data_IF_812117981667
#
_entry.id   IF_812117981667
#
_cell.length_a   1.000
_cell.length_b   1.000
_cell.length_c   1.000
_cell.angle_alpha   90.00
_cell.angle_beta   90.00
_cell.angle_gamma   90.00
#
_symmetry.space_group_name_H-M   'P 1'
#
loop_
_entity.id
_entity.type
_entity.pdbx_description
1 polymer ?
#
# COMPACT_ATOMS: atom_id res chain seq x y z
N UNK A 1 7.00 -1.53 -24.88
CA UNK A 1 6.93 -1.58 -23.86
C UNK A 1 6.52 -2.87 -23.20
N UNK A 2 7.20 -3.46 -22.14
CA UNK A 2 6.36 -4.40 -21.12
C UNK A 2 5.43 -4.19 -20.15
N UNK A 3 4.66 -5.42 -20.52
CA UNK A 3 3.19 -5.16 -19.50
C UNK A 3 3.66 -4.92 -18.28
N UNK A 4 2.91 -4.05 -17.74
CA UNK A 4 3.32 -3.60 -16.31
C UNK A 4 3.17 -4.42 -15.15
N UNK A 5 2.08 -5.49 -15.47
CA UNK A 5 2.28 -6.74 -14.68
C UNK A 5 3.76 -8.03 -14.16
N UNK A 6 4.59 -7.44 -15.05
CA UNK A 6 5.76 -7.70 -15.45
C UNK A 6 6.84 -7.34 -13.63
N UNK A 7 6.56 -6.28 -13.21
CA UNK A 7 7.05 -5.70 -12.49
C UNK A 7 6.08 -6.09 -11.27
N UNK A 8 5.21 -7.02 -11.40
CA UNK A 8 4.02 -7.01 -9.96
C UNK A 8 5.53 -8.02 -8.86
N UNK A 9 5.01 -7.15 -7.73
CA UNK A 9 5.47 -7.99 -6.61
C UNK A 9 4.22 -8.55 -6.11
N UNK A 10 4.38 -9.91 -6.00
CA UNK A 10 3.52 -10.90 -5.69
C UNK A 10 2.87 -10.90 -4.00
N UNK A 11 2.06 -11.19 -3.49
CA UNK A 11 1.04 -10.77 -2.38
C UNK A 11 2.28 -11.96 -1.48
N UNK A 12 2.78 -13.20 -1.95
CA UNK A 12 3.58 -14.16 -1.34
C UNK A 12 4.91 -13.42 -0.99
N UNK A 13 5.32 -12.58 -1.82
CA UNK A 13 7.22 -11.87 -1.61
C UNK A 13 6.72 -10.51 -0.99
N UNK A 14 5.44 -10.24 0.00
CA UNK A 14 5.49 -8.28 -0.04
C UNK A 14 5.44 -8.97 1.55
N UNK A 15 5.85 -8.13 2.39
CA UNK A 15 4.55 -7.45 3.86
C UNK A 15 3.51 -6.87 3.36
N UNK A 16 2.32 -7.68 4.22
CA UNK A 16 1.09 -6.81 4.72
C UNK A 16 0.88 -6.68 5.97
N UNK A 17 -0.26 -6.83 6.36
CA UNK A 17 -0.81 -7.00 7.53
C UNK A 17 -2.29 -7.04 7.86
N UNK A 18 -2.91 -7.57 8.52
CA UNK A 18 -4.80 -7.84 8.65
C UNK A 18 -5.04 -6.74 9.50
N UNK A 19 -6.70 -6.66 9.29
CA UNK A 19 -7.08 -5.24 10.09
C UNK A 19 -7.05 -5.83 11.78
N UNK A 20 -7.16 -7.32 11.87
CA UNK A 20 -6.70 -7.79 13.45
C UNK A 20 -5.93 -7.60 13.98
N UNK A 21 -4.73 -7.46 13.29
CA UNK A 21 -3.88 -7.31 13.56
C UNK A 21 -3.63 -6.60 15.15
N UNK A 22 -2.96 -6.32 16.06
CA UNK A 22 -2.55 -5.58 17.27
C UNK A 22 -1.68 -4.29 16.79
N UNK A 23 -2.15 -3.27 17.37
CA UNK A 23 -1.33 -2.01 17.18
C UNK A 23 0.31 -2.66 17.44
N UNK A 24 0.68 -3.13 18.53
CA UNK A 24 1.62 -3.33 18.81
C UNK A 24 3.00 -4.16 17.95
N UNK A 25 1.96 -5.33 17.40
CA UNK A 25 2.87 -6.06 16.40
C UNK A 25 2.60 -5.52 15.55
N UNK A 26 1.73 -4.21 14.61
CA UNK A 26 2.52 -3.32 13.24
C UNK A 26 3.24 -2.37 13.79
N UNK A 27 3.59 -1.84 14.95
CA UNK A 27 4.38 -0.78 15.43
C UNK A 27 5.64 -1.45 15.08
N UNK A 28 5.84 -2.96 15.78
CA UNK A 28 6.97 -3.73 15.40
C UNK A 28 7.60 -3.83 14.52
N UNK A 29 6.52 -4.15 13.08
CA UNK A 29 7.11 -4.46 11.88
C UNK A 29 7.54 -3.01 11.45
N UNK A 30 7.28 -1.87 11.51
CA UNK A 30 7.57 -0.75 11.17
C UNK A 30 9.36 -0.31 11.77
N UNK A 31 8.96 -0.24 13.28
CA UNK A 31 10.31 -0.31 14.02
C UNK A 31 11.69 -0.70 13.78
N UNK A 32 11.19 -2.40 13.03
CA UNK A 32 12.36 -3.31 13.00
C UNK A 32 12.60 -3.83 11.14
N UNK A 33 11.55 -3.31 10.52
CA UNK A 33 12.43 -2.66 8.95
C UNK A 33 12.24 -1.63 8.60
N UNK A 34 12.76 -1.36 7.36
CA UNK A 34 12.96 0.10 6.19
C UNK A 34 11.21 0.59 5.68
N UNK A 35 10.02 -0.23 5.73
CA UNK A 35 9.20 0.15 5.59
C UNK A 35 8.19 1.07 5.83
N UNK A 36 8.11 2.06 5.07
CA UNK A 36 7.34 3.51 5.62
C UNK A 36 5.81 3.28 5.83
N UNK A 37 5.02 1.83 4.97
CA UNK A 37 3.56 1.90 4.64
C UNK A 37 3.40 0.31 3.70
N UNK A 38 2.46 -0.32 4.97
CA UNK A 38 1.75 -1.47 4.49
C UNK A 38 0.25 -1.66 4.34
N UNK A 39 0.36 -2.44 3.32
CA UNK A 39 -1.24 -2.99 2.90
C UNK A 39 -1.94 -3.58 4.21
N UNK A 40 -3.19 -3.41 4.35
CA UNK A 40 -4.26 -3.89 5.64
C UNK A 40 -5.21 -4.81 4.65
N UNK A 41 -5.21 -5.77 4.70
CA UNK A 41 -6.09 -6.87 4.15
C UNK A 41 -7.48 -7.15 5.25
N UNK A 42 -7.92 -8.08 4.98
CA UNK A 42 -9.41 -8.12 5.83
C UNK A 42 -9.17 -10.10 6.13
N UNK A 43 -9.71 -10.59 6.72
CA UNK A 43 -9.33 -11.72 6.93
C UNK A 43 -9.99 -13.18 5.70
N UNK A 44 -10.92 -12.52 4.61
CA UNK A 44 -10.69 -12.65 3.43
C UNK A 44 -9.69 -12.86 1.92
N UNK A 45 -8.76 -11.45 2.38
CA UNK A 45 -7.36 -11.48 1.41
C UNK A 45 -8.34 -9.96 1.04
N UNK A 46 -9.28 -9.38 1.02
CA UNK A 46 -9.41 -8.25 0.16
C UNK A 46 -8.36 -6.85 0.99
N UNK A 47 -8.55 -5.96 -0.21
CA UNK A 47 -7.54 -4.97 0.20
C UNK A 47 -8.43 -3.85 0.81
N UNK A 48 -8.00 -3.05 1.86
CA UNK A 48 -8.90 -2.05 3.10
C UNK A 48 -8.22 -1.02 2.58
N UNK A 49 -6.95 -0.67 3.04
CA UNK A 49 -6.34 0.40 3.09
C UNK A 49 -5.09 0.42 3.45
N UNK A 50 -4.11 1.12 3.15
CA UNK A 50 -2.59 1.58 3.57
C UNK A 50 -2.47 2.07 4.66
N UNK A 51 -1.79 1.31 5.50
CA UNK A 51 -1.18 2.14 6.79
C UNK A 51 0.22 2.48 6.75
N UNK A 52 0.47 3.81 6.97
CA UNK A 52 1.33 4.48 7.21
C UNK A 52 2.19 4.65 8.76
N UNK A 53 3.47 4.87 8.59
CA UNK A 53 4.24 5.70 9.84
C UNK A 53 3.46 6.94 10.37
N UNK A 54 2.90 7.97 10.14
CA UNK A 54 2.14 8.58 10.46
C UNK A 54 1.21 8.45 10.78
N UNK A 55 0.46 7.53 10.57
CA UNK A 55 -0.92 7.20 11.22
C UNK A 55 -0.73 6.27 12.46
N UNK A 56 0.50 5.59 12.95
CA UNK A 56 0.83 5.26 14.19
C UNK A 56 1.19 6.32 15.22
N UNK A 57 1.54 7.32 14.40
CA UNK A 57 2.65 8.43 14.82
C UNK A 57 1.48 9.15 15.79
N UNK A 58 0.37 9.41 14.89
CA UNK A 58 -1.31 9.61 15.29
C UNK A 58 -1.37 8.99 16.26
N UNK A 59 -1.79 8.03 15.85
CA UNK A 59 -2.26 6.96 17.36
C UNK A 59 -2.24 6.84 18.53
N UNK A 60 -0.91 7.12 18.49
CA UNK A 60 0.43 6.82 20.02
C UNK A 60 -0.19 8.66 20.53
N UNK A 61 0.29 9.36 19.87
CA UNK A 61 -0.02 10.65 20.51
C UNK A 61 -1.22 11.31 20.60
N UNK A 62 -2.72 10.75 20.24
CA UNK A 62 -3.67 10.73 20.53
C UNK A 62 -4.49 10.11 21.43
N UNK A 63 -3.59 8.50 21.79
CA UNK A 63 -3.63 7.92 23.14
C UNK A 63 -2.59 8.58 24.49
N UNK A 64 -1.98 9.11 24.23
CA UNK A 64 -1.23 9.84 25.47
C UNK A 64 -1.92 10.67 25.70
N UNK A 65 -2.59 11.70 25.09
CA UNK A 65 -3.63 12.89 24.95
C UNK A 65 -4.89 12.41 25.87
N UNK A 66 -5.54 11.27 25.65
CA UNK A 66 -6.34 10.60 26.41
C UNK A 66 -6.06 9.32 26.90
N UNK A 67 -6.04 9.53 28.30
CA UNK A 67 -5.76 8.40 28.79
C UNK A 67 -6.95 7.09 29.03
N UNK A 68 -8.12 7.91 28.59
CA UNK A 68 -9.45 6.45 28.33
C UNK A 68 -9.15 6.16 26.98
N UNK A 69 -8.55 5.93 25.95
CA UNK A 69 -7.96 5.75 24.74
C UNK A 69 -6.81 4.24 25.57
N UNK A 70 -7.17 3.29 25.25
CA UNK A 70 -6.32 1.65 25.26
C UNK A 70 -5.77 1.65 24.05
N UNK A 71 -4.55 1.07 23.65
CA UNK A 71 -4.06 0.48 22.67
C UNK A 71 -4.00 -0.72 23.07
N UNK A 72 -4.18 -1.53 24.18
CA UNK A 72 -4.38 -3.17 24.48
C UNK A 72 -5.49 -3.64 23.54
N UNK A 73 -6.66 -2.60 23.47
CA UNK A 73 -7.87 -3.17 23.05
C UNK A 73 -8.10 -2.46 21.32
N UNK A 74 -6.69 -2.15 21.16
CA UNK A 74 -6.55 -1.09 19.75
C UNK A 74 -6.03 -2.26 18.51
N UNK A 75 -6.80 -2.38 17.35
CA UNK A 75 -6.41 -3.45 16.18
C UNK A 75 -6.17 -2.20 14.85
N UNK A 76 -5.20 -2.71 14.08
CA UNK A 76 -5.16 -2.11 13.26
C UNK A 76 -6.26 -1.51 12.04
N UNK A 77 -7.51 -1.97 11.81
CA UNK A 77 -8.67 -1.52 11.31
C UNK A 77 -9.33 -0.81 12.26
N UNK A 78 -9.22 -0.04 13.01
CA UNK A 78 -9.55 0.83 13.68
C UNK A 78 -9.02 2.51 12.91
N UNK A 79 -7.65 2.06 12.60
CA UNK A 79 -7.26 3.51 12.12
C UNK A 79 -7.67 3.90 11.20
N UNK A 80 -7.69 4.98 10.73
CA UNK A 80 -8.52 6.11 9.67
C UNK A 80 -7.38 6.45 8.73
N UNK A 81 -6.45 5.84 7.78
CA UNK A 81 -5.63 6.69 7.35
C UNK A 81 -5.81 8.32 6.77
N UNK A 82 -4.40 8.86 7.05
CA UNK A 82 -4.97 10.10 6.77
C UNK A 82 -4.61 10.36 5.16
N UNK A 83 -3.62 9.23 4.46
CA UNK A 83 -3.77 9.76 3.17
C UNK A 83 -4.36 8.23 2.68
N UNK A 84 -5.31 8.57 2.31
CA UNK A 84 -5.93 7.09 1.17
C UNK A 84 -5.20 6.89 -0.35
N UNK A 85 -5.02 5.73 0.10
CA UNK A 85 -4.19 4.47 -1.47
C UNK A 85 -4.60 3.96 -1.86
N UNK A 86 -5.15 4.30 -3.16
CA UNK A 86 -6.22 3.54 -4.02
C UNK A 86 -5.53 2.50 -4.26
N UNK A 87 -5.94 1.24 -4.49
CA UNK A 87 -5.89 0.13 -5.56
C UNK A 87 -6.61 0.21 -6.97
N UNK A 88 -5.78 -0.49 -7.83
CA UNK A 88 -5.92 -0.75 -9.19
C UNK A 88 -6.46 -2.23 -9.48
N UNK A 89 -7.69 -2.56 -10.11
CA UNK A 89 -7.54 -3.67 -10.60
C UNK A 89 -6.65 -4.48 -11.68
N UNK A 90 -6.48 -5.46 -11.99
CA UNK A 90 -5.43 -6.07 -12.68
C UNK A 90 -5.56 -5.98 -13.74
N UNK A 91 -6.44 -5.30 -14.33
CA UNK A 91 -6.92 -5.16 -15.63
C UNK A 91 -6.50 -3.95 -16.10
N UNK A 92 -6.65 -2.72 -15.23
CA UNK A 92 -6.28 -1.52 -15.32
C UNK A 92 -5.11 -1.40 -16.20
N UNK A 93 -5.13 0.13 -17.12
CA UNK A 93 -3.94 0.25 -18.07
C UNK A 93 -2.51 0.97 -17.27
N UNK A 94 -1.66 0.69 -17.83
CA UNK A 94 -0.36 1.54 -17.80
C UNK A 94 -0.23 2.88 -17.64
N UNK A 95 -0.86 3.34 -18.43
CA UNK A 95 -1.12 5.01 -18.29
C UNK A 95 -1.76 5.32 -16.91
N UNK A 96 -2.63 4.67 -16.56
CA UNK A 96 -3.53 5.10 -15.17
C UNK A 96 -2.71 4.53 -13.92
N UNK A 97 -2.07 3.12 -14.22
CA UNK A 97 -1.00 2.84 -12.88
C UNK A 97 -0.55 3.63 -12.82
N UNK A 98 0.54 4.81 -13.88
CA UNK A 98 1.80 5.81 -13.78
C UNK A 98 0.73 6.98 -12.82
N UNK A 99 -0.46 7.41 -13.47
CA UNK A 99 -1.45 8.11 -12.65
C UNK A 99 -1.25 8.29 -11.32
N UNK A 100 -1.98 6.99 -10.99
CA UNK A 100 -1.85 6.55 -9.65
C UNK A 100 -0.72 6.32 -8.46
N UNK A 101 0.40 6.41 -9.26
CA UNK A 101 1.72 6.10 -8.58
C UNK A 101 2.43 8.10 -8.76
N UNK A 102 1.70 8.94 -9.52
CA UNK A 102 2.16 10.02 -9.00
C UNK A 102 2.04 10.77 -7.81
N UNK A 103 1.00 9.60 -7.14
CA UNK A 103 0.07 10.42 -5.98
C UNK A 103 0.56 9.08 -4.74
N UNK A 104 0.90 8.36 -4.83
CA UNK A 104 1.49 7.35 -3.94
C UNK A 104 2.30 6.35 -4.01
N UNK A 105 3.08 5.54 -3.38
CA UNK A 105 4.46 5.09 -3.52
C UNK A 105 4.33 3.70 -3.84
N UNK A 106 3.05 3.42 -4.25
CA UNK A 106 3.01 2.00 -4.99
C UNK A 106 1.53 1.64 -5.39
N UNK A 107 1.07 1.50 -5.87
CA UNK A 107 -0.23 0.68 -6.61
C UNK A 107 -0.49 -0.57 -5.96
N UNK A 108 -1.20 -1.44 -5.13
CA UNK A 108 -2.33 -2.25 -4.87
C UNK A 108 -2.97 -2.57 -5.81
N UNK A 109 -2.52 -3.86 -6.35
CA UNK A 109 -3.29 -4.53 -7.51
C UNK A 109 -4.07 -5.73 -6.47
N UNK A 110 -5.56 -5.25 -7.06
CA UNK A 110 -6.30 -6.41 -6.75
C UNK A 110 -7.21 -7.09 -8.31
N UNK A 111 -8.16 -7.86 -7.39
CA UNK A 111 -8.20 -9.11 -8.59
C UNK A 111 -9.94 -8.29 -8.71
N UNK A 112 -10.72 -9.28 -9.53
CA UNK A 112 -12.64 -8.66 -9.69
C UNK A 112 -13.12 -8.81 -8.08
N UNK A 113 -12.66 -9.51 -7.26
CA UNK A 113 -13.58 -8.84 -5.93
C UNK A 113 -12.57 -8.84 -5.09
N UNK A 114 -11.69 -7.86 -5.62
CA UNK A 114 -11.02 -7.01 -4.91
C UNK A 114 -9.89 -7.54 -3.64
N UNK A 115 -9.39 -8.75 -3.55
CA UNK A 115 -8.52 -9.39 -3.32
C UNK A 115 -7.22 -9.05 -3.65
N UNK A 116 -6.13 -8.69 -2.80
CA UNK A 116 -4.90 -8.41 -3.07
C UNK A 116 -3.69 -9.11 -3.59
N UNK A 117 -3.89 -8.95 -5.06
CA UNK A 117 -2.79 -9.96 -5.60
C UNK A 117 -0.91 -9.65 -5.26
N UNK A 118 -1.12 -8.44 -5.29
CA UNK A 118 0.73 -7.76 -4.61
C UNK A 118 0.38 -6.32 -4.98
N UNK A 119 1.50 -5.73 -5.05
CA UNK A 119 1.90 -4.21 -5.59
C UNK A 119 2.74 -3.82 -6.49
N UNK A 120 2.82 -2.87 -7.18
CA UNK A 120 3.61 -2.18 -8.26
C UNK A 120 4.01 -1.03 -7.70
N UNK A 121 5.60 -1.29 -7.58
CA UNK A 121 5.89 0.02 -6.85
C UNK A 121 6.84 1.29 -7.77
N UNK A 122 6.59 2.46 -6.90
CA UNK A 122 6.55 3.48 -8.06
C UNK A 122 8.26 3.66 -8.86
N UNK A 123 9.50 3.24 -7.88
CA UNK A 123 10.40 2.96 -8.63
C UNK A 123 10.42 2.09 -9.53
N UNK A 124 9.83 0.60 -9.32
CA UNK A 124 9.80 -0.36 -10.82
C UNK A 124 9.39 0.31 -11.97
N UNK A 125 7.86 1.46 -12.16
CA UNK A 125 7.30 2.15 -12.86
C UNK A 125 8.23 3.29 -13.55
N UNK A 126 9.18 3.93 -12.60
CA UNK A 126 10.26 5.08 -13.12
C UNK A 126 11.33 4.14 -13.95
N UNK A 127 11.45 3.28 -13.62
CA UNK A 127 12.69 2.34 -14.20
C UNK A 127 12.49 1.60 -15.40
N UNK A 128 10.75 1.40 -15.59
CA UNK A 128 10.13 0.76 -17.19
C UNK A 128 9.98 2.27 -18.06
N UNK A 129 10.04 3.43 -17.37
CA UNK A 129 9.61 4.65 -17.97
C UNK A 129 11.07 5.02 -18.90
N UNK A 130 11.94 4.63 -17.74
CA UNK A 130 13.34 5.32 -18.39
C UNK A 130 13.81 4.57 -19.16
N UNK A 131 13.71 2.87 -19.17
CA UNK A 131 13.71 2.12 -20.36
C UNK A 131 13.61 2.08 -21.42
N UNK A 132 12.20 2.66 -21.69
CA UNK A 132 11.55 2.86 -22.53
C UNK A 132 11.87 4.33 -23.25
N UNK A 133 12.72 5.23 -22.63
CA UNK A 133 12.95 6.55 -23.12
C UNK A 133 13.21 6.66 -25.40
N UNK A 134 12.43 6.40 -25.67
CA UNK A 134 12.48 6.64 -27.17
C UNK A 134 11.53 7.77 -27.87
N UNK A 135 11.15 8.83 -26.73
CA UNK A 135 9.84 9.52 -26.84
C UNK A 135 8.31 8.91 -27.22
N UNK A 136 7.98 7.72 -27.91
CA UNK A 136 7.00 7.72 -28.56
C UNK A 136 6.55 7.25 -27.35
N UNK A 137 6.85 6.06 -26.68
CA UNK A 137 6.26 5.19 -25.25
C UNK A 137 5.89 6.66 -24.54
N UNK A 138 6.24 7.66 -24.74
CA UNK A 138 6.12 8.80 -22.80
C UNK A 138 4.64 9.43 -23.71
N UNK A 139 5.06 9.86 -25.26
CA UNK A 139 3.63 10.20 -25.79
C UNK A 139 2.35 9.95 -25.70
N UNK A 140 2.49 8.16 -25.26
CA UNK A 140 0.84 7.36 -25.12
C UNK A 140 0.86 7.60 -23.59
N UNK A 141 1.20 8.20 -22.69
CA UNK A 141 0.87 8.50 -21.50
C UNK A 141 -0.28 9.78 -21.34
#
# INVERSE_FOLDING_TARGET
MKNHLFYLIPKADLTYVHEEDSFQSVLDIFLTSTYTALPVIDDKGHYLFTVGEGDLLRTLYMSCKHPDISLDNFTIGDIEPKIKVEAAPIATEFKEVVRMAMHQNFVPLVDDQRVLIGILRRQELISELMAGLDGDDLKKL
#
